data_IF_407819147106
#
_entry.id   IF_407819147106
#
_cell.length_a   1.000
_cell.length_b   1.000
_cell.length_c   1.000
_cell.angle_alpha   90.00
_cell.angle_beta   90.00
_cell.angle_gamma   90.00
#
_symmetry.space_group_name_H-M   'P 1'
#
loop_
_entity.id
_entity.type
_entity.pdbx_description
1 polymer ?
#
# COMPACT_ATOMS: atom_id res chain seq x y z
N UNK A 1 -2.72 -3.01 -18.74
CA UNK A 1 -2.65 -1.92 -18.47
C UNK A 1 -1.34 -1.54 -18.20
N UNK A 2 -0.72 -2.60 -17.36
CA UNK A 2 0.52 -2.43 -17.25
C UNK A 2 1.60 -2.09 -18.46
N UNK A 3 1.26 -2.97 -19.49
CA UNK A 3 2.36 -2.56 -20.78
C UNK A 3 1.90 -1.17 -21.29
N UNK A 4 0.52 -0.84 -20.99
CA UNK A 4 0.38 0.60 -21.83
C UNK A 4 1.52 1.57 -20.79
N UNK A 5 1.22 1.57 -19.35
CA UNK A 5 1.85 2.00 -18.58
C UNK A 5 3.33 2.30 -18.88
N UNK A 6 3.99 1.01 -18.50
CA UNK A 6 5.29 0.50 -18.96
C UNK A 6 5.38 1.12 -20.64
N UNK A 7 4.92 1.30 -21.88
CA UNK A 7 5.14 2.26 -23.01
C UNK A 7 5.34 3.40 -22.80
N UNK A 8 3.92 4.50 -22.06
CA UNK A 8 3.80 5.36 -21.63
C UNK A 8 5.47 6.12 -20.90
N UNK A 9 5.78 5.27 -19.55
CA UNK A 9 7.22 5.52 -19.37
C UNK A 9 8.57 5.57 -20.31
N UNK A 10 8.67 4.45 -21.46
CA UNK A 10 9.23 4.16 -22.03
C UNK A 10 9.60 5.34 -23.11
N UNK A 11 8.10 5.65 -23.69
CA UNK A 11 7.97 7.09 -24.62
C UNK A 11 8.66 8.24 -23.43
N UNK A 12 8.09 8.52 -22.54
CA UNK A 12 8.59 9.41 -21.51
C UNK A 12 10.43 9.85 -21.70
N UNK A 13 10.63 8.55 -21.21
CA UNK A 13 12.32 8.56 -21.36
C UNK A 13 12.87 8.58 -22.55
N UNK A 14 12.30 8.17 -23.21
CA UNK A 14 12.92 7.46 -24.81
C UNK A 14 12.78 8.36 -26.21
N UNK A 15 11.33 9.55 -25.57
CA UNK A 15 10.80 10.40 -27.38
C UNK A 15 9.82 9.63 -28.12
N UNK A 16 10.26 8.49 -27.81
CA UNK A 16 9.91 6.99 -29.58
C UNK A 16 8.49 7.13 -29.42
N UNK A 17 8.09 7.87 -30.45
CA UNK A 17 6.42 7.81 -30.73
C UNK A 17 6.19 6.65 -30.75
N UNK A 18 6.73 5.61 -31.37
CA UNK A 18 5.81 4.05 -31.74
C UNK A 18 5.53 3.65 -29.96
N UNK A 19 5.84 3.95 -28.91
CA UNK A 19 5.84 3.49 -27.92
C UNK A 19 4.09 4.47 -27.12
N UNK A 20 4.60 5.75 -27.41
CA UNK A 20 3.31 7.16 -27.12
C UNK A 20 1.88 6.00 -28.10
N UNK A 21 2.10 6.20 -29.13
CA UNK A 21 0.87 5.13 -29.92
C UNK A 21 0.09 4.28 -29.37
N UNK A 22 1.40 3.42 -29.21
CA UNK A 22 0.94 2.07 -28.53
C UNK A 22 0.24 2.41 -27.12
N UNK A 23 0.64 2.87 -26.38
CA UNK A 23 -0.11 3.46 -25.09
C UNK A 23 -1.27 4.61 -25.37
N UNK A 24 -0.98 5.38 -25.82
CA UNK A 24 -2.54 6.24 -26.23
C UNK A 24 -3.64 5.51 -27.12
N UNK A 25 -3.57 4.04 -28.00
CA UNK A 25 -4.27 3.54 -28.05
C UNK A 25 -4.81 2.72 -27.12
N UNK A 26 -4.29 2.55 -26.26
CA UNK A 26 -4.72 1.44 -25.23
C UNK A 26 -5.56 2.53 -24.12
N UNK A 27 -5.21 3.34 -23.50
CA UNK A 27 -5.55 4.50 -23.17
C UNK A 27 -6.95 4.89 -23.71
N UNK A 28 -7.19 5.27 -24.93
CA UNK A 28 -8.47 5.89 -25.62
C UNK A 28 -9.59 4.88 -25.75
N UNK A 29 -9.38 3.54 -26.12
CA UNK A 29 -10.13 2.50 -25.56
C UNK A 29 -10.77 2.72 -24.34
N UNK A 30 -9.24 2.87 -23.05
CA UNK A 30 -10.31 2.62 -22.12
C UNK A 30 -11.33 3.84 -21.69
N UNK A 31 -10.83 4.92 -22.17
CA UNK A 31 -11.86 6.07 -22.10
C UNK A 31 -13.17 5.81 -22.50
N UNK A 32 -12.93 5.60 -23.92
CA UNK A 32 -14.66 5.64 -24.26
C UNK A 32 -15.16 4.17 -23.92
N UNK A 33 -14.54 3.24 -23.15
CA UNK A 33 -15.43 2.05 -22.45
C UNK A 33 -15.92 2.90 -21.31
N UNK A 34 -14.69 3.63 -20.10
CA UNK A 34 -15.47 3.82 -19.15
C UNK A 34 -16.75 4.92 -19.39
N UNK A 35 -16.46 5.47 -20.47
CA UNK A 35 -17.27 6.99 -20.59
C UNK A 35 -18.47 6.32 -20.74
N UNK A 36 -19.49 5.24 -21.71
CA UNK A 36 -20.26 4.92 -21.73
C UNK A 36 -20.90 4.40 -20.67
N UNK A 37 -19.77 3.26 -20.02
CA UNK A 37 -20.06 2.64 -19.02
C UNK A 37 -20.89 3.29 -17.80
N UNK A 38 -22.24 2.90 -17.03
CA UNK A 38 -22.66 3.00 -15.72
C UNK A 38 -21.58 2.85 -14.57
N UNK A 39 -20.90 2.96 -13.39
CA UNK A 39 -20.86 2.07 -12.48
C UNK A 39 -21.73 1.21 -12.35
N UNK A 40 -21.24 -0.04 -11.72
CA UNK A 40 -21.91 -1.11 -11.56
C UNK A 40 -22.77 -1.04 -10.54
N UNK A 41 -24.28 -1.59 -10.58
CA UNK A 41 -25.41 -1.13 -9.25
C UNK A 41 -24.71 -2.12 -7.95
N UNK A 42 -25.33 -1.60 -6.91
CA UNK A 42 -25.04 -2.08 -5.78
C UNK A 42 -24.10 -1.73 -4.82
N UNK A 43 -24.82 -2.02 -3.43
CA UNK A 43 -23.99 -1.24 -2.36
C UNK A 43 -22.30 -0.93 -2.14
N UNK A 44 -21.28 0.33 -2.35
CA UNK A 44 -20.01 0.57 -2.25
C UNK A 44 -18.96 -0.44 -3.69
N UNK A 45 -19.92 -0.63 -4.84
CA UNK A 45 -19.51 -0.56 -5.89
C UNK A 45 -19.52 0.44 -6.83
N UNK A 46 -17.81 0.61 -7.56
CA UNK A 46 -17.15 2.01 -7.97
C UNK A 46 -16.70 1.14 -9.40
N UNK A 47 -16.31 -0.11 -9.59
CA UNK A 47 -15.76 -0.80 -10.95
C UNK A 47 -16.83 -0.29 -12.27
N UNK A 48 -16.07 0.37 -13.01
CA UNK A 48 -16.75 0.28 -14.24
C UNK A 48 -16.48 -0.83 -15.17
N UNK A 49 -15.23 -1.61 -15.01
CA UNK A 49 -14.86 -2.66 -15.80
C UNK A 49 -14.84 -4.11 -15.38
N UNK A 50 -14.96 -4.06 -13.89
CA UNK A 50 -14.68 -5.58 -13.63
C UNK A 50 -15.60 -5.40 -12.25
N UNK A 51 -16.37 -5.93 -11.82
CA UNK A 51 -17.25 -6.22 -10.50
C UNK A 51 -16.51 -5.90 -9.17
N UNK A 52 -14.97 -6.27 -9.31
CA UNK A 52 -14.45 -6.29 -7.95
C UNK A 52 -13.58 -5.04 -7.82
N UNK A 53 -13.58 -4.41 -6.53
CA UNK A 53 -12.96 -3.38 -5.96
C UNK A 53 -11.24 -3.53 -6.30
N UNK A 54 -10.74 -4.78 -6.52
CA UNK A 54 -9.40 -4.79 -7.00
C UNK A 54 -9.21 -3.95 -7.79
N UNK A 55 -10.20 -4.40 -9.34
CA UNK A 55 -10.08 -3.66 -10.86
C UNK A 55 -10.18 -2.39 -10.51
N UNK A 56 -10.46 -1.47 -9.05
CA UNK A 56 -10.48 0.13 -8.99
C UNK A 56 -9.21 0.40 -9.40
N UNK A 57 -8.12 -0.21 -8.80
CA UNK A 57 -6.23 0.17 -9.14
C UNK A 57 -6.12 0.27 -10.89
N UNK A 58 -6.67 0.32 -11.56
CA UNK A 58 -6.59 0.28 -12.84
C UNK A 58 -6.58 1.61 -13.47
N UNK A 59 -7.32 2.17 -12.81
CA UNK A 59 -7.97 3.83 -12.92
C UNK A 59 -6.81 4.97 -12.72
N UNK A 60 -6.02 4.40 -11.56
CA UNK A 60 -4.57 5.13 -11.37
C UNK A 60 -3.94 5.06 -12.58
N UNK A 61 -3.70 3.81 -12.92
CA UNK A 61 -2.86 3.47 -14.31
C UNK A 61 -3.64 4.69 -15.62
N UNK A 62 -4.57 4.32 -15.59
CA UNK A 62 -5.19 5.47 -16.75
C UNK A 62 -4.64 6.91 -16.65
N UNK A 63 -4.72 7.48 -15.18
CA UNK A 63 -4.02 8.80 -15.21
C UNK A 63 -2.94 8.84 -15.63
N UNK A 64 -2.13 7.55 -14.52
CA UNK A 64 -1.00 7.56 -14.86
C UNK A 64 -0.16 7.98 -16.79
N UNK A 65 -1.08 7.07 -17.32
CA UNK A 65 -0.55 7.23 -18.94
C UNK A 65 -0.82 8.81 -19.65
N UNK A 66 -1.92 8.74 -18.89
CA UNK A 66 -2.54 10.62 -19.64
C UNK A 66 -1.51 11.17 -19.01
N UNK A 67 -0.96 11.11 -17.83
CA UNK A 67 0.30 12.65 -17.70
C UNK A 67 0.83 12.14 -18.30
N UNK A 68 2.27 10.98 -18.48
CA UNK A 68 3.32 10.73 -19.47
C UNK A 68 2.79 10.75 -20.77
N UNK A 69 1.76 10.64 -21.25
CA UNK A 69 1.22 11.19 -22.61
C UNK A 69 0.75 12.66 -23.10
N UNK A 70 0.46 13.37 -21.41
CA UNK A 70 0.31 14.72 -22.33
C UNK A 70 0.57 15.12 -23.19
N UNK A 71 1.44 15.86 -23.50
CA UNK A 71 1.99 16.47 -24.30
C UNK A 71 1.68 16.47 -26.17
N UNK A 72 2.16 14.29 -26.27
CA UNK A 72 1.63 13.85 -26.92
C UNK A 72 0.38 13.70 -27.27
N UNK A 73 -0.60 13.56 -26.90
CA UNK A 73 -1.93 13.29 -27.33
C UNK A 73 -2.57 14.92 -27.75
N UNK A 74 -2.16 15.96 -27.16
CA UNK A 74 -2.24 17.33 -27.48
C UNK A 74 -1.45 17.59 -28.87
N UNK A 75 -0.39 17.63 -29.06
CA UNK A 75 0.18 17.26 -30.20
C UNK A 75 -0.21 16.63 -31.08
N UNK A 76 -0.92 15.43 -30.98
CA UNK A 76 -1.31 14.76 -32.41
C UNK A 76 -3.18 15.08 -32.20
N UNK A 77 -3.43 16.04 -31.61
CA UNK A 77 -4.61 16.12 -31.67
C UNK A 77 -5.70 15.08 -31.09
N UNK A 78 -5.36 14.22 -30.33
CA UNK A 78 -6.62 13.82 -29.85
C UNK A 78 -7.55 14.12 -28.84
N UNK A 79 -9.18 13.33 -29.42
CA UNK A 79 -9.99 14.21 -28.46
C UNK A 79 -10.26 14.10 -26.59
N UNK A 80 -9.41 14.78 -26.00
CA UNK A 80 -9.05 14.83 -25.08
C UNK A 80 -10.42 14.97 -23.87
N UNK A 81 -11.60 15.52 -24.15
CA UNK A 81 -12.70 15.93 -23.68
C UNK A 81 -13.47 15.05 -22.94
N UNK A 82 -12.98 13.83 -23.84
CA UNK A 82 -13.51 12.52 -23.29
C UNK A 82 -12.77 12.23 -21.66
N UNK A 83 -11.44 12.42 -21.40
CA UNK A 83 -10.46 11.87 -20.91
C UNK A 83 -11.11 12.74 -19.28
N UNK A 84 -11.16 13.99 -19.62
CA UNK A 84 -12.02 15.06 -18.38
C UNK A 84 -13.51 14.37 -17.92
N UNK A 85 -13.96 14.00 -18.93
CA UNK A 85 -15.16 13.82 -18.24
C UNK A 85 -15.41 12.07 -17.56
N UNK A 86 -14.38 11.45 -17.66
CA UNK A 86 -14.03 9.97 -17.17
C UNK A 86 -13.13 10.34 -16.09
N UNK A 87 -11.96 11.21 -15.94
CA UNK A 87 -11.94 11.31 -14.83
C UNK A 87 -12.66 11.92 -13.96
N UNK A 88 -13.44 12.59 -14.03
CA UNK A 88 -14.32 13.17 -13.48
C UNK A 88 -15.38 12.28 -12.60
N UNK A 89 -15.61 11.52 -13.76
CA UNK A 89 -16.40 9.97 -13.39
C UNK A 89 -15.97 9.29 -12.16
N UNK A 90 -14.42 8.80 -12.54
CA UNK A 90 -13.93 7.99 -11.24
C UNK A 90 -13.77 8.70 -9.80
N UNK A 91 -13.17 9.79 -10.23
CA UNK A 91 -13.15 10.59 -8.86
C UNK A 91 -14.56 10.61 -8.29
N UNK A 92 -15.69 10.95 -8.91
CA UNK A 92 -17.06 10.93 -8.23
C UNK A 92 -17.29 9.80 -7.59
N UNK A 93 -16.85 8.88 -8.24
CA UNK A 93 -17.52 7.29 -8.03
C UNK A 93 -17.04 7.12 -7.11
N UNK A 94 -15.29 7.20 -6.94
CA UNK A 94 -14.52 6.53 -5.53
C UNK A 94 -15.01 7.44 -4.27
N UNK A 95 -15.34 8.64 -4.36
CA UNK A 95 -15.11 9.60 -3.50
C UNK A 95 -16.67 9.69 -2.95
N UNK A 96 -17.95 8.74 -3.64
CA UNK A 96 -19.47 8.73 -3.09
C UNK A 96 -19.97 7.35 -3.22
N UNK A 97 -19.40 6.47 -3.73
CA UNK A 97 -19.71 4.80 -4.05
C UNK A 97 -19.02 4.07 -3.27
N UNK A 98 -17.75 4.64 -2.84
CA UNK A 98 -16.31 3.87 -2.52
C UNK A 98 -16.18 3.15 -0.77
N UNK A 99 -15.35 2.46 -0.61
CA UNK A 99 -15.79 1.78 1.20
C UNK A 99 -15.09 2.77 1.68
N UNK A 100 -15.25 2.72 3.24
CA UNK A 100 -14.65 3.35 4.45
C UNK A 100 -14.56 2.99 5.13
N UNK A 101 -14.93 1.47 5.73
CA UNK A 101 -14.89 0.65 6.64
C UNK A 101 -14.16 -0.71 6.57
N UNK A 102 -13.16 -0.83 5.83
CA UNK A 102 -12.40 -1.58 5.45
C UNK A 102 -11.09 -1.33 4.54
N UNK A 103 -10.30 -2.31 4.25
CA UNK A 103 -9.04 -2.11 3.70
C UNK A 103 -8.89 -1.61 2.30
N UNK A 104 -10.30 -2.14 1.49
CA UNK A 104 -10.62 -1.73 0.66
C UNK A 104 -10.92 -0.31 -0.44
N UNK A 105 -11.09 0.08 0.56
CA UNK A 105 -10.69 2.10 0.93
C UNK A 105 -9.46 2.36 0.15
N UNK A 106 -8.79 1.74 0.71
CA UNK A 106 -7.43 2.41 0.81
C UNK A 106 -6.89 1.84 -1.24
N UNK A 107 -7.11 1.13 -1.71
CA UNK A 107 -7.23 0.53 -2.96
C UNK A 107 -7.74 1.79 -3.74
N UNK A 108 -8.98 2.19 -3.29
CA UNK A 108 -9.80 2.95 -4.50
C UNK A 108 -9.14 4.68 -4.06
N UNK A 109 -8.28 4.72 -2.78
CA UNK A 109 -7.92 5.88 -2.54
C UNK A 109 -6.87 6.88 -3.90
N UNK A 110 -5.75 5.73 -4.46
CA UNK A 110 -5.39 5.81 -5.75
C UNK A 110 -5.95 6.95 -6.80
N UNK A 111 -6.93 5.33 -7.31
CA UNK A 111 -7.83 5.65 -7.95
C UNK A 111 -8.66 7.20 -8.20
N UNK A 112 -8.79 7.84 -7.06
CA UNK A 112 -9.70 8.66 -6.77
C UNK A 112 -8.62 10.37 -6.93
N UNK A 113 -7.36 9.61 -6.05
CA UNK A 113 -6.76 10.94 -5.64
C UNK A 113 -5.27 11.24 -7.51
N UNK A 114 -5.58 10.08 -8.35
CA UNK A 114 -4.66 10.44 -9.61
C UNK A 114 -6.07 10.70 -10.55
N UNK A 115 -6.70 10.67 -10.49
CA UNK A 115 -8.72 10.73 -11.34
C UNK A 115 -8.16 12.50 -11.08
N UNK A 116 -8.53 12.68 -9.59
CA UNK A 116 -8.83 14.01 -9.15
C UNK A 116 -7.68 14.97 -10.28
N UNK A 117 -6.17 14.65 -10.01
CA UNK A 117 -4.59 15.47 -10.07
C UNK A 117 -4.85 15.68 -11.75
N UNK A 118 -5.52 14.43 -12.60
CA UNK A 118 -5.63 14.54 -14.17
C UNK A 118 -6.76 15.37 -14.99
N UNK A 119 -7.30 16.12 -13.89
CA UNK A 119 -8.53 17.13 -14.48
C UNK A 119 -7.94 18.31 -14.82
N UNK A 120 -8.03 18.89 -15.67
CA UNK A 120 -7.25 20.50 -15.83
C UNK A 120 -8.15 21.11 -15.52
N UNK A 121 -9.42 21.19 -15.46
CA UNK A 121 -10.18 22.22 -14.41
C UNK A 121 -9.56 22.05 -13.33
N UNK A 122 -9.11 23.20 -12.60
CA UNK A 122 -8.63 23.74 -11.14
C UNK A 122 -10.03 23.21 -10.57
N UNK A 123 -11.02 23.94 -10.82
CA UNK A 123 -12.49 24.16 -9.67
C UNK A 123 -12.95 22.74 -9.30
N UNK A 124 -12.84 22.06 -10.50
CA UNK A 124 -13.34 20.32 -10.50
C UNK A 124 -12.11 19.35 -9.26
N UNK A 125 -10.80 19.87 -9.94
CA UNK A 125 -9.50 19.57 -9.26
C UNK A 125 -9.96 19.36 -7.98
N UNK A 126 -9.79 20.93 -7.38
CA UNK A 126 -10.13 21.01 -5.88
C UNK A 126 -11.26 20.66 -4.83
N UNK A 127 -12.22 20.37 -5.68
CA UNK A 127 -13.20 19.81 -5.46
C UNK A 127 -12.85 18.96 -5.04
N UNK A 128 -12.46 17.57 -6.14
CA UNK A 128 -12.47 16.40 -5.30
C UNK A 128 -11.20 16.43 -4.53
N UNK A 129 -9.97 16.69 -4.71
CA UNK A 129 -8.95 16.38 -3.66
C UNK A 129 -9.42 17.02 -2.14
N UNK A 130 -10.66 17.71 -2.09
CA UNK A 130 -11.27 18.34 -0.85
C UNK A 130 -11.29 17.36 0.12
N UNK A 131 -11.94 16.28 -0.74
CA UNK A 131 -12.76 14.90 0.22
C UNK A 131 -11.41 14.11 0.02
N UNK A 132 -9.75 13.99 -0.39
CA UNK A 132 -8.88 13.39 0.28
C UNK A 132 -8.67 14.16 1.20
N UNK A 133 -8.41 15.27 1.89
CA UNK A 133 -7.42 15.95 2.30
C UNK A 133 -8.53 16.89 3.23
N UNK A 134 -9.72 16.54 3.39
CA UNK A 134 -10.05 17.48 4.74
C UNK A 134 -11.80 16.87 4.86
N UNK A 135 -12.26 16.12 3.93
CA UNK A 135 -13.76 15.93 3.92
C UNK A 135 -13.90 14.52 3.96
N UNK A 136 -14.97 13.66 4.49
CA UNK A 136 -15.57 12.51 4.62
C UNK A 136 -16.96 12.57 4.02
N UNK A 137 -16.78 11.61 3.03
CA UNK A 137 -18.39 11.15 2.77
C UNK A 137 -18.65 9.50 3.08
N UNK A 138 -19.84 9.92 4.02
CA UNK A 138 -20.10 8.68 4.47
C UNK A 138 -21.50 8.93 4.43
N UNK A 139 -22.13 7.54 3.61
CA UNK A 139 -23.41 7.25 3.37
C UNK A 139 -23.65 5.52 3.60
N UNK A 140 -24.09 5.48 4.82
CA UNK A 140 -24.39 4.05 4.78
C UNK A 140 -23.06 3.38 5.11
N UNK A 141 -22.82 2.10 4.35
CA UNK A 141 -21.78 1.82 4.05
C UNK A 141 -20.99 2.27 3.02
N UNK A 142 -20.87 3.28 2.25
CA UNK A 142 -20.65 3.59 1.21
C UNK A 142 -20.15 4.83 1.62
N UNK A 143 -18.84 5.09 1.05
CA UNK A 143 -18.14 6.66 0.74
C UNK A 143 -16.66 6.44 0.71
N UNK A 144 -16.18 7.68 1.23
CA UNK A 144 -14.70 7.58 1.23
C UNK A 144 -14.20 8.45 2.63
N UNK A 145 -12.95 8.00 2.92
CA UNK A 145 -12.27 9.17 4.13
C UNK A 145 -11.16 9.73 3.90
N UNK A 146 -11.10 11.18 4.38
CA UNK A 146 -10.31 11.76 3.99
C UNK A 146 -9.40 11.20 4.85
N UNK A 147 -7.93 11.35 4.51
CA UNK A 147 -6.64 11.51 5.05
C UNK A 147 -6.40 11.62 6.49
N UNK A 148 -6.93 12.63 7.02
CA UNK A 148 -6.50 12.61 8.91
C UNK A 148 -7.90 11.60 9.27
N UNK A 149 -9.04 11.55 8.64
CA UNK A 149 -10.02 10.10 9.32
C UNK A 149 -9.28 8.93 9.34
N UNK A 150 -8.31 8.76 7.94
CA UNK A 150 -8.02 7.37 7.62
C UNK A 150 -7.01 7.46 8.85
N UNK A 151 -5.78 8.37 9.15
CA UNK A 151 -4.64 8.19 10.43
C UNK A 151 -5.03 7.95 11.41
N UNK A 152 -6.49 8.75 11.80
CA UNK A 152 -6.68 8.58 13.38
C UNK A 152 -7.81 7.07 13.28
N UNK A 153 -8.15 6.59 12.39
CA UNK A 153 -8.97 5.81 12.52
C UNK A 153 -8.18 4.16 12.31
N UNK A 154 -7.19 4.05 10.82
CA UNK A 154 -7.17 2.79 10.46
C UNK A 154 -5.56 2.99 11.14
N UNK A 155 -4.82 4.10 11.08
CA UNK A 155 -2.81 3.91 11.76
C UNK A 155 -2.83 3.62 13.34
N UNK A 156 -2.04 2.82 13.45
CA UNK A 156 -1.50 3.47 15.05
C UNK A 156 -0.32 4.95 15.10
N UNK A 157 -0.20 5.27 16.30
CA UNK A 157 0.31 6.38 16.20
C UNK A 157 2.21 6.44 15.77
N UNK A 158 2.39 5.26 15.40
CA UNK A 158 3.24 4.72 14.96
C UNK A 158 3.59 3.79 13.55
N UNK A 159 2.09 4.23 13.26
CA UNK A 159 1.87 4.35 11.20
C UNK A 159 1.66 2.87 10.99
N UNK A 160 1.75 1.89 12.06
CA UNK A 160 1.22 0.32 11.46
C UNK A 160 -0.34 0.51 11.12
N UNK A 161 -0.54 -0.13 10.36
CA UNK A 161 -2.35 -0.38 9.26
C UNK A 161 -2.96 -1.49 11.06
N UNK A 162 -4.25 -0.91 11.29
CA UNK A 162 -4.84 -1.67 12.32
C UNK A 162 -5.28 -3.23 11.52
N UNK A 163 -4.91 -3.64 10.55
CA UNK A 163 -4.62 -4.80 10.58
C UNK A 163 -3.66 -5.56 10.80
N UNK A 164 -3.06 -7.44 10.58
CA UNK A 164 -2.24 -8.32 11.15
C UNK A 164 -1.01 -7.67 9.57
N UNK A 165 0.17 -7.90 9.97
CA UNK A 165 1.09 -8.64 8.65
C UNK A 165 0.90 -7.62 6.85
N UNK A 166 0.58 -8.86 6.40
CA UNK A 166 0.63 -8.52 5.31
C UNK A 166 -0.70 -7.69 4.65
N UNK A 167 -2.03 -7.70 5.65
CA UNK A 167 -2.84 -6.39 5.70
C UNK A 167 -2.13 -4.99 5.59
N UNK A 168 -0.94 -5.25 6.29
CA UNK A 168 -0.26 -4.05 6.03
C UNK A 168 0.13 -3.16 5.27
N UNK A 169 0.98 -3.98 4.39
CA UNK A 169 1.38 -3.42 3.08
C UNK A 169 0.97 -3.28 1.87
N UNK A 170 -0.77 -3.92 1.90
CA UNK A 170 -1.71 -3.82 0.68
C UNK A 170 -2.04 -2.15 0.95
N UNK A 171 -2.64 -1.75 2.03
CA UNK A 171 -3.35 -0.54 2.25
C UNK A 171 -2.14 0.49 2.20
N UNK A 172 -1.28 0.62 2.77
CA UNK A 172 -0.07 1.18 2.80
C UNK A 172 0.62 1.81 1.80
N UNK A 173 0.83 0.33 0.91
CA UNK A 173 1.43 1.36 -0.69
C UNK A 173 0.58 1.98 -1.39
N UNK A 174 -0.54 2.07 -1.42
CA UNK A 174 -1.87 2.49 -1.92
C UNK A 174 -2.14 4.21 -1.23
N UNK A 175 -2.16 4.32 -0.11
CA UNK A 175 -1.53 5.45 0.61
C UNK A 175 -0.51 6.15 0.22
N UNK A 176 0.43 5.55 0.41
CA UNK A 176 1.44 6.35 0.08
C UNK A 176 2.13 6.86 -1.13
N UNK A 177 1.83 6.21 -2.17
CA UNK A 177 1.45 6.35 -3.36
C UNK A 177 0.37 7.85 -3.89
N UNK A 178 -0.62 7.78 -3.37
CA UNK A 178 -1.55 8.94 -3.46
C UNK A 178 -0.66 10.05 -2.57
N UNK A 179 0.33 10.13 -1.32
CA UNK A 179 0.88 10.95 -0.55
C UNK A 179 1.76 11.65 -1.24
N UNK A 180 2.70 10.73 -2.04
CA UNK A 180 3.58 11.07 -3.13
C UNK A 180 3.37 12.15 -4.12
N UNK A 181 2.08 11.21 -4.48
CA UNK A 181 1.41 12.28 -6.03
C UNK A 181 1.15 13.93 -5.52
N UNK A 182 0.46 13.91 -4.10
CA UNK A 182 -0.02 14.78 -3.77
C UNK A 182 1.42 15.49 -3.24
N UNK A 183 2.34 15.17 -2.38
CA UNK A 183 3.77 15.71 -2.47
C UNK A 183 4.43 16.26 -3.85
N UNK A 184 4.18 16.15 -4.81
CA UNK A 184 4.56 16.19 -6.02
C UNK A 184 3.87 17.48 -6.91
N UNK A 185 2.89 17.28 -6.29
CA UNK A 185 1.35 18.93 -6.26
C UNK A 185 1.64 20.32 -5.14
N UNK A 186 2.76 20.14 -4.27
CA UNK A 186 3.16 20.84 -3.61
C UNK A 186 2.27 20.90 -2.40
N UNK A 187 1.63 19.60 -2.03
CA UNK A 187 0.28 19.51 -0.58
C UNK A 187 2.33 18.86 0.65
N UNK A 188 2.04 19.23 1.74
CA UNK A 188 2.84 18.77 1.87
C UNK A 188 2.43 18.03 2.91
N UNK A 189 1.65 16.62 2.41
CA UNK A 189 1.72 15.46 3.11
C UNK A 189 2.14 14.74 4.10
N UNK A 190 3.53 14.28 3.91
CA UNK A 190 4.19 13.62 5.03
C UNK A 190 4.63 14.22 6.53
N UNK A 191 4.64 15.80 5.91
CA UNK A 191 5.15 16.72 7.25
C UNK A 191 3.74 16.61 8.14
N UNK A 192 2.79 16.92 7.72
CA UNK A 192 1.28 16.89 8.32
C UNK A 192 0.95 15.53 9.17
N UNK A 193 1.02 14.42 8.36
CA UNK A 193 0.91 13.46 8.82
C UNK A 193 2.04 12.15 8.99
N UNK A 194 3.05 12.62 10.09
CA UNK A 194 4.31 11.53 10.41
C UNK A 194 3.86 10.31 10.48
N UNK A 195 2.78 9.86 10.89
CA UNK A 195 2.28 8.39 10.89
C UNK A 195 2.27 7.72 9.39
N UNK A 196 2.05 9.05 8.32
CA UNK A 196 2.16 7.40 6.89
C UNK A 196 3.29 7.52 6.39
N UNK A 197 4.52 8.57 7.08
CA UNK A 197 6.03 8.08 6.95
C UNK A 197 6.15 7.03 7.58
N UNK A 198 6.22 7.04 8.99
CA UNK A 198 6.22 5.99 9.50
C UNK A 198 5.60 4.27 9.01
N UNK A 199 4.22 4.39 8.48
CA UNK A 199 4.20 3.32 7.81
C UNK A 199 4.72 2.76 6.78
N UNK A 200 5.82 3.36 6.36
CA UNK A 200 6.75 3.44 5.07
C UNK A 200 7.47 2.03 5.29
N UNK A 201 8.05 1.92 6.92
CA UNK A 201 8.79 0.87 7.73
C UNK A 201 8.60 0.41 8.68
N UNK A 202 7.46 0.69 9.42
CA UNK A 202 6.78 0.23 10.79
C UNK A 202 6.70 -1.18 10.49
N UNK A 203 6.66 -2.22 9.98
CA UNK A 203 6.66 -3.51 9.98
C UNK A 203 7.88 -3.98 10.60
N UNK A 204 8.72 -3.52 9.66
CA UNK A 204 10.42 -3.86 10.16
C UNK A 204 10.59 -3.70 11.83
N UNK A 205 9.75 -2.64 12.38
CA UNK A 205 9.99 -2.78 13.87
C UNK A 205 9.80 -4.04 14.68
N UNK A 206 8.44 -4.64 13.74
CA UNK A 206 7.78 -5.87 14.49
C UNK A 206 8.33 -6.87 13.76
N UNK A 207 9.17 -6.88 12.71
CA UNK A 207 9.90 -8.15 12.33
C UNK A 207 11.04 -9.46 12.98
N UNK A 208 10.76 -10.63 12.84
CA UNK A 208 12.05 -11.36 12.88
C UNK A 208 13.18 -10.60 12.60
N UNK A 209 14.00 -11.33 13.38
CA UNK A 209 15.71 -11.34 12.63
C UNK A 209 15.76 -11.56 11.46
N UNK A 210 14.75 -12.30 10.61
CA UNK A 210 15.12 -12.11 9.37
C UNK A 210 14.28 -11.69 8.05
N UNK A 211 13.88 -10.58 8.93
CA UNK A 211 12.99 -9.37 8.36
C UNK A 211 11.90 -9.67 8.26
N UNK A 212 11.36 -10.76 8.36
CA UNK A 212 9.92 -11.27 7.87
C UNK A 212 8.74 -11.18 9.55
N UNK A 213 7.92 -10.15 9.14
CA UNK A 213 7.05 -10.00 10.50
C UNK A 213 5.95 -11.41 10.79
N UNK A 214 5.81 -11.44 12.21
CA UNK A 214 5.04 -12.77 12.80
C UNK A 214 4.08 -12.81 11.55
N UNK A 215 3.54 -14.17 11.60
CA UNK A 215 1.87 -14.37 11.11
C UNK A 215 1.29 -14.48 11.98
N UNK A 216 -0.29 -13.64 11.98
CA UNK A 216 -1.06 -13.15 12.71
C UNK A 216 -2.25 -13.31 12.14
N UNK A 217 -2.95 -14.14 12.28
CA UNK A 217 -4.35 -14.98 12.11
C UNK A 217 -4.23 -15.11 10.41
N UNK A 218 -5.09 -13.97 9.31
CA UNK A 218 -4.85 -14.32 7.86
C UNK A 218 -3.91 -13.81 7.32
N UNK A 219 -2.80 -13.75 7.76
CA UNK A 219 -1.46 -13.76 7.21
C UNK A 219 -0.06 -14.40 7.75
N UNK A 220 -0.08 -14.86 6.52
CA UNK A 220 1.43 -15.43 6.57
C UNK A 220 2.79 -14.68 6.87
N UNK A 221 3.82 -15.40 7.11
CA UNK A 221 5.30 -14.30 7.05
C UNK A 221 5.51 -13.83 6.22
N UNK A 222 5.43 -12.79 6.50
CA UNK A 222 5.75 -11.52 5.16
C UNK A 222 6.54 -9.82 5.47
N UNK A 223 7.69 -9.77 4.96
CA UNK A 223 8.44 -8.66 4.70
C UNK A 223 7.85 -7.02 4.31
N UNK A 224 8.63 -6.81 4.69
CA UNK A 224 8.22 -4.68 4.74
C UNK A 224 8.18 -5.10 3.30
N UNK A 225 6.94 -4.66 2.44
CA UNK A 225 7.18 -3.82 1.06
C UNK A 225 8.76 -3.23 1.04
N UNK A 226 9.59 -3.34 -0.15
CA UNK A 226 10.68 -2.35 -0.36
C UNK A 226 9.98 -1.19 -1.10
N UNK A 227 8.87 -1.73 -2.04
CA UNK A 227 8.06 -0.18 -2.70
C UNK A 227 7.97 1.30 -1.29
N UNK A 228 7.13 0.36 -0.15
CA UNK A 228 7.51 1.21 0.83
C UNK A 228 8.17 1.80 1.59
N UNK A 229 9.55 0.89 1.46
CA UNK A 229 10.47 1.53 2.14
C UNK A 229 11.05 2.51 0.74
N UNK A 230 11.51 2.38 0.11
CA UNK A 230 11.79 3.35 -0.72
C UNK A 230 11.26 4.63 -0.66
N UNK A 231 9.63 4.29 -0.90
CA UNK A 231 9.23 5.99 -0.51
C UNK A 231 9.67 6.72 0.50
N UNK A 232 9.70 5.76 1.94
CA UNK A 232 9.97 5.74 3.13
C UNK A 232 11.38 6.85 2.83
N UNK A 233 12.44 6.50 2.08
CA UNK A 233 14.06 6.89 1.78
C UNK A 233 13.84 8.12 1.16
N UNK A 234 13.22 8.30 0.60
CA UNK A 234 13.04 9.38 -0.52
C UNK A 234 12.51 10.53 0.15
N UNK A 235 10.85 10.19 1.28
CA UNK A 235 10.77 11.28 1.70
C UNK A 235 11.58 11.79 3.24
N UNK A 236 12.35 10.37 3.78
CA UNK A 236 13.00 10.65 4.85
C UNK A 236 14.12 11.93 4.12
N UNK A 237 15.30 11.97 2.96
CA UNK A 237 16.21 12.73 2.50
C UNK A 237 15.40 13.60 2.42
N UNK A 238 13.91 13.70 1.88
CA UNK A 238 13.48 15.42 1.09
C UNK A 238 13.42 15.84 2.69
N UNK A 239 12.86 14.99 3.53
CA UNK A 239 12.77 15.96 5.19
C UNK A 239 13.61 16.27 6.48
N UNK A 240 15.10 15.79 5.68
CA UNK A 240 16.44 15.38 6.60
C UNK A 240 16.01 14.83 7.50
N UNK A 241 15.24 13.71 7.47
CA UNK A 241 14.78 12.79 8.91
C UNK A 241 16.35 12.09 9.31
N UNK A 242 16.42 11.96 10.49
CA UNK A 242 17.29 11.60 11.58
C UNK A 242 17.48 10.16 11.09
N UNK A 243 16.38 9.50 10.97
CA UNK A 243 16.07 8.04 10.69
C UNK A 243 16.84 7.27 8.85
N UNK A 244 17.50 8.75 8.34
CA UNK A 244 17.59 8.09 7.11
C UNK A 244 18.73 6.78 6.66
N UNK A 245 19.70 7.16 7.86
CA UNK A 245 20.68 6.05 7.94
C UNK A 245 20.22 4.60 8.05
N UNK A 246 19.06 4.48 9.06
CA UNK A 246 18.77 3.33 9.41
C UNK A 246 17.70 2.81 8.73
N UNK A 247 17.32 3.56 8.20
CA UNK A 247 16.20 2.94 6.45
C UNK A 247 17.19 2.39 5.70
N UNK A 248 18.47 3.57 5.15
CA UNK A 248 19.17 2.95 4.20
C UNK A 248 19.80 1.46 4.82
N UNK A 249 20.26 0.95 6.15
CA UNK A 249 20.78 -0.03 6.58
C UNK A 249 19.56 -1.39 6.63
N UNK A 250 18.54 -0.74 7.00
CA UNK A 250 17.19 -1.35 6.73
C UNK A 250 16.69 -2.03 5.22
N UNK A 251 17.08 -1.18 4.01
CA UNK A 251 16.86 -1.44 3.06
C UNK A 251 18.34 -2.51 2.07
N UNK A 252 19.53 -2.49 2.89
CA UNK A 252 19.91 -3.08 2.56
C UNK A 252 20.37 -4.54 2.58
N UNK A 253 19.84 -4.31 4.15
CA UNK A 253 19.41 -5.76 4.78
C UNK A 253 18.08 -6.73 4.02
N UNK A 254 17.35 -5.62 3.49
CA UNK A 254 16.32 -6.16 2.46
C UNK A 254 16.71 -6.67 1.39
N UNK A 255 17.35 -5.89 1.09
CA UNK A 255 17.94 -6.31 -0.70
C UNK A 255 18.98 -7.66 -0.22
N UNK A 256 19.73 -7.82 0.66
CA UNK A 256 20.23 -8.99 1.12
C UNK A 256 19.68 -10.19 1.05
N UNK A 257 18.50 -9.82 1.78
CA UNK A 257 17.31 -11.37 1.89
C UNK A 257 16.68 -11.56 0.51
N UNK A 258 16.61 -10.20 -0.71
CA UNK A 258 15.82 -10.82 -1.63
C UNK A 258 17.20 -10.90 -3.17
N UNK A 259 17.80 -11.58 -2.71
CA UNK A 259 18.87 -11.60 -3.93
C UNK A 259 19.18 -9.95 -4.35
N UNK A 260 19.90 -9.13 -3.92
CA UNK A 260 20.22 -7.88 -4.47
C UNK A 260 19.28 -7.05 -4.95
N UNK A 261 17.64 -7.50 -5.01
CA UNK A 261 16.75 -6.84 -5.96
C UNK A 261 16.22 -6.17 -4.96
N UNK A 262 16.41 -4.59 -5.25
CA UNK A 262 15.58 -3.74 -4.38
C UNK A 262 14.13 -3.21 -4.42
N UNK A 263 13.67 -3.53 -5.16
CA UNK A 263 12.16 -3.14 -5.73
C UNK A 263 11.70 -4.54 -7.19
N UNK A 264 10.26 -4.51 -7.01
CA UNK A 264 9.68 -5.05 -8.24
C UNK A 264 10.14 -3.96 -9.08
N UNK A 265 9.84 -4.54 -10.63
CA UNK A 265 10.15 -3.77 -11.85
C UNK A 265 8.50 -3.56 -12.22
N UNK A 266 7.85 -2.62 -11.59
CA UNK A 266 6.93 -1.68 -11.89
C UNK A 266 7.63 -0.34 -11.29
N UNK A 267 6.12 0.60 -12.22
CA UNK A 267 6.72 1.77 -11.88
C UNK A 267 6.95 3.10 -10.86
N UNK A 268 6.56 2.34 -9.65
CA UNK A 268 6.31 3.03 -8.41
C UNK A 268 8.12 2.87 -8.17
N UNK A 269 8.73 1.72 -8.24
CA UNK A 269 10.17 1.06 -8.22
C UNK A 269 11.05 2.12 -9.10
N UNK A 270 10.23 2.58 -10.43
CA UNK A 270 11.46 3.39 -10.77
C UNK A 270 10.46 5.11 -10.62
N UNK A 271 9.81 5.20 -10.04
CA UNK A 271 9.30 6.80 -9.91
C UNK A 271 10.00 7.23 -8.52
N UNK A 272 9.94 6.17 -7.51
CA UNK A 272 10.44 6.52 -6.54
C UNK A 272 11.73 6.33 -5.93
N UNK A 273 12.56 5.78 -7.16
CA UNK A 273 13.84 5.15 -7.04
C UNK A 273 15.06 6.11 -6.55
N UNK A 274 15.87 6.12 -5.13
CA UNK A 274 17.02 7.04 -5.55
C UNK A 274 18.48 6.01 -5.78
N UNK A 275 18.74 6.64 -6.39
CA UNK A 275 19.58 6.05 -7.65
C UNK A 275 21.06 5.84 -6.99
N UNK A 276 20.96 6.68 -5.57
CA UNK A 276 22.27 6.02 -4.62
C UNK A 276 21.54 5.93 -3.29
N UNK A 277 22.14 5.16 -3.01
CA UNK A 277 21.22 4.88 -1.02
C UNK A 277 22.70 6.05 -0.31
N UNK A 278 22.26 6.55 0.20
CA UNK A 278 23.36 7.33 0.78
C UNK A 278 24.06 6.25 2.07
N UNK A 279 25.71 6.32 2.08
CA UNK A 279 25.90 5.79 2.77
C UNK A 279 25.41 5.64 4.46
N UNK A 280 25.41 4.38 5.39
CA UNK A 280 24.74 4.03 6.12
C UNK A 280 25.92 4.10 7.16
N UNK A 281 27.28 4.59 6.72
CA UNK A 281 28.30 4.22 7.78
C UNK A 281 28.59 3.35 8.10
N UNK A 282 28.59 3.05 9.40
CA UNK A 282 28.59 2.10 10.65
C UNK A 282 27.34 1.48 11.12
N UNK A 283 26.44 2.48 10.83
CA UNK A 283 24.77 2.29 11.21
C UNK A 283 24.66 0.84 11.41
N UNK A 284 24.17 -0.08 12.08
CA UNK A 284 23.81 -1.08 12.01
C UNK A 284 22.41 -1.17 11.83
N UNK A 285 21.17 -1.35 11.06
CA UNK A 285 19.22 -1.93 11.37
C UNK A 285 19.00 -2.19 12.75
N UNK A 286 18.88 -1.33 14.13
CA UNK A 286 18.35 -1.19 15.18
C UNK A 286 16.78 -1.12 15.60
N UNK A 287 16.30 -2.37 16.27
CA UNK A 287 14.61 -2.19 16.55
C UNK A 287 14.79 -2.39 18.24
N UNK A 288 13.46 -1.60 18.56
CA UNK A 288 13.45 -1.77 20.51
C UNK A 288 13.44 -3.24 20.88
N UNK A 289 14.12 -3.89 21.88
CA UNK A 289 13.93 -5.48 22.03
C UNK A 289 12.71 -6.10 22.78
N UNK A 290 11.45 -4.51 22.93
CA UNK A 290 9.98 -4.84 22.77
C UNK A 290 9.21 -4.19 22.28
N UNK A 291 8.13 -4.33 21.83
CA UNK A 291 7.18 -4.00 21.09
C UNK A 291 5.73 -4.70 21.12
N UNK A 292 4.74 -3.75 21.15
CA UNK A 292 3.58 -3.82 21.44
C UNK A 292 2.59 -3.45 20.21
N UNK A 293 1.77 -4.52 19.58
CA UNK A 293 0.64 -3.67 18.68
C UNK A 293 -0.64 -4.40 19.25
N UNK A 294 -1.16 -3.17 20.12
CA UNK A 294 -2.56 -2.79 21.15
C UNK A 294 -3.22 -3.45 20.19
N UNK A 295 -4.19 -3.18 19.09
CA UNK A 295 -4.74 -3.54 18.28
C UNK A 295 -4.82 -4.96 18.21
N UNK A 296 -3.73 -5.41 18.22
CA UNK A 296 -3.78 -7.04 17.71
C UNK A 296 -3.74 -7.70 19.02
N UNK A 297 -3.35 -7.31 20.05
CA UNK A 297 -2.85 -7.48 21.57
C UNK A 297 -1.81 -8.73 21.26
N UNK A 298 -0.89 -8.35 20.66
CA UNK A 298 0.62 -9.01 20.06
C UNK A 298 1.48 -8.24 20.91
N UNK A 299 2.23 -8.85 21.65
CA UNK A 299 3.82 -8.60 22.18
C UNK A 299 4.83 -9.37 21.61
N UNK A 300 5.69 -8.85 21.72
CA UNK A 300 7.19 -9.00 21.17
C UNK A 300 8.44 -8.70 21.77
N UNK A 301 9.33 -10.03 22.21
CA UNK A 301 10.40 -9.24 22.80
C UNK A 301 11.32 -10.03 22.17
N UNK A 302 12.61 -9.13 21.56
CA UNK A 302 13.59 -9.91 21.02
C UNK A 302 15.44 -9.76 21.67
N UNK A 303 16.10 -10.55 21.38
CA UNK A 303 17.58 -9.92 21.92
C UNK A 303 18.35 -10.21 20.75
N UNK A 304 18.94 -9.06 20.18
CA UNK A 304 18.99 -8.42 18.75
C UNK A 304 18.75 -8.91 17.67
N UNK A 305 19.17 -7.99 16.79
CA UNK A 305 18.61 -8.10 15.53
C UNK A 305 19.45 -9.12 14.24
N UNK A 306 20.68 -9.69 14.73
CA UNK A 306 21.06 -9.88 14.21
C UNK A 306 20.31 -11.32 13.75
N UNK A 307 20.59 -11.65 12.29
CA UNK A 307 20.01 -13.03 11.65
C UNK A 307 20.20 -14.30 12.27
N UNK A 308 21.43 -14.98 12.30
CA UNK A 308 21.76 -15.80 12.75
C UNK A 308 21.72 -16.10 14.38
N UNK A 309 22.25 -15.14 15.46
CA UNK A 309 22.05 -15.45 16.32
C UNK A 309 21.30 -14.47 17.24
N UNK A 310 19.95 -13.89 16.91
CA UNK A 310 18.87 -13.29 17.19
C UNK A 310 18.03 -13.96 17.78
N UNK A 311 17.25 -13.85 18.94
CA UNK A 311 16.27 -14.58 19.45
C UNK A 311 15.07 -13.83 19.50
N UNK A 312 14.28 -13.94 19.12
CA UNK A 312 13.04 -13.10 19.23
C UNK A 312 11.76 -14.46 19.33
N UNK A 313 10.65 -13.94 20.33
CA UNK A 313 9.41 -14.28 20.86
C UNK A 313 8.16 -13.83 20.24
N UNK A 314 7.12 -13.76 20.12
CA UNK A 314 5.89 -13.00 19.47
C UNK A 314 4.71 -14.08 20.31
N UNK A 315 3.88 -13.08 21.40
CA UNK A 315 2.34 -13.41 21.89
C UNK A 315 1.58 -13.31 21.62
N UNK A 316 0.78 -13.52 20.82
CA UNK A 316 -0.66 -13.10 20.05
C UNK A 316 -2.27 -13.07 21.17
N UNK A 317 -2.62 -12.17 20.90
CA UNK A 317 -4.24 -11.94 21.36
C UNK A 317 -4.98 -12.77 20.14
N UNK A 318 -6.35 -12.32 20.13
CA UNK A 318 -7.00 -12.53 19.72
C UNK A 318 -8.53 -11.53 19.34
N UNK A 319 -7.84 -9.90 18.91
CA UNK A 319 -9.33 -9.53 19.12
C UNK A 319 -8.91 -8.18 18.30
N UNK A 320 -9.13 -8.64 16.63
CA UNK A 320 -8.54 -7.50 15.81
C UNK A 320 -9.91 -8.19 14.60
N UNK A 321 -9.61 -7.58 13.40
CA UNK A 321 -9.83 -8.17 12.20
C UNK A 321 -8.96 -9.10 11.83
N UNK A 322 -10.03 -10.27 10.69
CA UNK A 322 -8.69 -11.34 10.09
C UNK A 322 -8.26 -12.25 11.39
N UNK A 323 -8.87 -12.54 12.03
CA UNK A 323 -8.43 -12.93 13.45
C UNK A 323 -8.77 -14.45 13.28
N UNK A 324 -7.78 -15.76 13.83
CA UNK A 324 -8.35 -17.02 13.96
C UNK A 324 -8.21 -17.19 15.56
N UNK A 325 -8.48 -18.80 16.22
CA UNK A 325 -9.06 -19.08 16.97
C UNK A 325 -7.10 -19.48 17.69
N UNK A 326 -6.44 -17.54 17.60
CA UNK A 326 -5.28 -18.15 18.10
C UNK A 326 -4.81 -16.97 19.17
N UNK A 327 -5.55 -16.83 20.10
CA UNK A 327 -5.48 -16.35 21.42
C UNK A 327 -4.31 -16.75 22.28
N UNK A 328 -3.28 -16.43 22.86
CA UNK A 328 -1.44 -16.90 23.33
C UNK A 328 -1.18 -17.81 22.87
N UNK A 329 -1.60 -17.55 21.01
CA UNK A 329 -0.26 -18.03 20.23
C UNK A 329 0.96 -17.59 19.95
N UNK A 330 1.49 -18.85 20.04
CA UNK A 330 3.55 -17.97 20.18
C UNK A 330 4.02 -18.55 19.23
N UNK A 331 5.21 -17.47 18.60
CA UNK A 331 5.78 -17.94 17.51
C UNK A 331 7.17 -17.90 17.88
N UNK A 332 8.27 -18.32 17.98
CA UNK A 332 9.82 -18.08 18.48
C UNK A 332 10.71 -18.18 16.82
N UNK A 333 11.70 -17.40 17.39
CA UNK A 333 12.55 -17.60 16.51
C UNK A 333 13.53 -17.55 16.43
N UNK A 334 15.01 -18.29 16.16
CA UNK A 334 16.43 -18.56 16.53
C UNK A 334 16.73 -19.77 15.57
N UNK A 335 18.15 -19.47 15.85
CA UNK A 335 19.05 -20.00 14.82
C UNK A 335 18.88 -19.63 13.11
N UNK A 336 18.62 -18.82 12.98
CA UNK A 336 18.17 -17.82 12.10
C UNK A 336 16.96 -18.28 11.33
N UNK A 337 15.94 -18.74 12.01
CA UNK A 337 14.47 -19.71 11.43
C UNK A 337 13.39 -19.62 12.50
N UNK A 338 12.45 -18.99 11.80
CA UNK A 338 10.96 -19.00 12.59
C UNK A 338 11.05 -20.55 13.12
N UNK A 339 10.67 -20.93 14.33
CA UNK A 339 10.52 -21.79 14.99
C UNK A 339 9.42 -22.86 14.98
N UNK A 340 8.04 -21.91 15.35
CA UNK A 340 7.12 -21.85 15.86
C UNK A 340 6.31 -21.27 15.02
N UNK A 341 6.34 -21.84 13.14
CA UNK A 341 5.39 -20.69 12.48
C UNK A 341 3.83 -20.78 12.91
N UNK A 342 3.05 -19.56 12.98
CA UNK A 342 1.61 -19.70 12.77
C UNK A 342 1.29 -19.94 11.06
N UNK A 343 0.63 -20.68 10.95
CA UNK A 343 0.41 -21.37 9.33
C UNK A 343 -0.61 -20.34 8.47
N UNK A 344 -1.29 -18.96 9.56
CA UNK A 344 -1.93 -18.18 8.74
C UNK A 344 -3.09 -18.46 7.56
N UNK A 345 -3.13 -18.06 6.89
CA UNK A 345 -5.02 -18.42 5.77
C UNK A 345 -4.49 -19.73 5.42
N UNK A 346 -5.31 -20.43 4.81
CA UNK A 346 -5.90 -22.01 3.89
C UNK A 346 -5.86 -20.78 2.45
N UNK A 347 -6.12 -21.57 1.59
CA UNK A 347 -6.36 -21.14 -0.10
C UNK A 347 -7.26 -20.34 -0.22
N UNK A 348 -8.35 -20.44 0.04
CA UNK A 348 -9.60 -19.30 0.38
C UNK A 348 -10.63 -19.29 2.06
N UNK A 349 -10.90 -18.32 2.26
CA UNK A 349 -11.47 -18.27 3.40
C UNK A 349 -13.21 -19.04 3.17
N UNK A 350 -13.30 -19.74 2.46
CA UNK A 350 -14.60 -20.29 2.21
C UNK A 350 -14.02 -22.18 2.31
N UNK A 351 -12.46 -22.16 2.20
CA UNK A 351 -12.28 -23.53 2.11
C UNK A 351 -12.53 -24.63 3.10
N UNK A 352 -12.55 -25.87 3.49
CA UNK A 352 -12.61 -26.38 4.37
C UNK A 352 -11.76 -26.62 5.57
N UNK A 353 -10.68 -26.44 4.51
CA UNK A 353 -9.19 -26.63 5.66
C UNK A 353 -9.25 -25.19 5.97
N UNK A 354 -9.33 -24.21 5.52
CA UNK A 354 -8.98 -22.93 6.31
C UNK A 354 -10.14 -22.60 7.48
N UNK A 355 -11.65 -23.22 7.38
CA UNK A 355 -12.72 -23.17 8.19
C UNK A 355 -12.24 -23.87 9.31
N UNK A 356 -12.23 -25.18 8.99
CA UNK A 356 -12.31 -26.44 9.98
C UNK A 356 -11.10 -26.54 10.58
N UNK A 357 -9.51 -25.82 10.12
CA UNK A 357 -8.06 -26.32 10.48
C UNK A 357 -7.59 -24.88 10.76
N UNK A 358 -7.09 -24.15 9.83
CA UNK A 358 -6.22 -22.96 9.77
C UNK A 358 -7.03 -21.98 10.33
N UNK A 359 -8.32 -21.57 10.84
CA UNK A 359 -9.05 -20.56 11.49
C UNK A 359 -9.00 -21.18 13.02
N UNK A 360 -8.81 -21.79 13.23
CA UNK A 360 -9.19 -22.86 14.44
C UNK A 360 -8.33 -23.07 15.30
N UNK A 361 -8.04 -23.11 16.49
CA UNK A 361 -6.96 -23.28 17.45
C UNK A 361 -6.24 -24.37 17.64
N UNK A 362 -6.40 -25.30 16.94
CA UNK A 362 -5.31 -26.85 16.82
C UNK A 362 -4.49 -26.37 15.22
N UNK A 363 -4.53 -25.56 14.60
CA UNK A 363 -3.39 -25.11 13.79
C UNK A 363 -2.56 -24.00 14.51
N UNK A 364 -2.46 -23.47 15.38
CA UNK A 364 -1.90 -22.63 16.00
C UNK A 364 -1.41 -23.18 17.28
N UNK A 365 0.13 -22.49 17.89
CA UNK A 365 0.82 -22.69 18.90
C UNK A 365 0.46 -21.95 19.76
N UNK A 366 -0.58 -22.67 20.55
CA UNK A 366 -1.66 -22.16 21.43
C UNK A 366 -1.73 -23.08 22.53
N UNK A 367 -2.19 -22.39 23.71
CA UNK A 367 -2.76 -22.88 25.11
C UNK A 367 -4.44 -22.87 24.67
N UNK A 368 -5.25 -24.13 24.93
CA UNK A 368 -6.26 -24.48 25.59
C UNK A 368 -6.89 -24.64 26.75
N UNK A 369 -7.46 -24.11 27.11
CA UNK A 369 -8.23 -24.73 28.84
C UNK A 369 -9.66 -25.31 28.57
N UNK A 370 -9.27 -26.68 28.95
CA UNK A 370 -10.81 -27.28 28.39
C UNK A 370 -12.10 -27.41 29.78
#
# INVERSE_FOLDING_TARGET
>A
NELALNAAIVYWLTGKDAYARFAADILNQWVHGAFYQSPIEGPCRTGFLSIQTLGDRHYEAMSLIYDFLYAYLREKKYETSWYESVFEKIAGTMTFRGFWNNNWFAAQTPAMVFAALSLENKQRRTYFLNFYLNKDTINGSCGHLSLPSVVDKWLTPDGHWKEPGGYHNFPISSLLVSAVAMENNGYNIFGKFPALFQSSYVLLKYSFPNLMAPSIGDTGPVSQSPQCLEIGLLMAKKYGSSLLPQLTAAMAALMQNNGYKRSAADYLGLLCYLPQLPSNGSTAYTWPRSGELDFAKCYLQRNGTNRENGLMYVVQGASYNHNHANGMSVELYGAGSVMGIDPGKGITYEAPMHVNYYAQWAAHNTVVAG
#
